data_IF_354709103847
#
_entry.id   IF_354709103847
#
_cell.length_a   1.000
_cell.length_b   1.000
_cell.length_c   1.000
_cell.angle_alpha   90.00
_cell.angle_beta   90.00
_cell.angle_gamma   90.00
#
_symmetry.space_group_name_H-M   'P 1'
#
loop_
_entity.id
_entity.type
_entity.pdbx_description
1 polymer ?
#
# COMPACT_ATOMS: atom_id res chain seq x y z
N UNK A 1 -3.52 -0.13 17.31
CA UNK A 1 -3.04 0.84 16.86
C UNK A 1 -2.73 0.76 15.40
N UNK A 2 -1.12 0.57 15.11
CA UNK A 2 -0.42 0.08 13.56
C UNK A 2 -1.77 -0.66 13.18
N UNK A 3 -2.64 -1.49 13.30
CA UNK A 3 -3.57 -1.87 12.46
C UNK A 3 -4.35 -1.13 12.02
N UNK A 4 -5.28 0.32 12.77
CA UNK A 4 -5.95 0.85 12.13
C UNK A 4 -5.20 1.75 11.30
N UNK A 5 -3.57 2.28 11.37
CA UNK A 5 -2.65 3.30 10.24
C UNK A 5 -2.51 2.01 8.92
N UNK A 6 -2.57 1.40 8.36
CA UNK A 6 -2.09 0.36 7.56
C UNK A 6 -3.48 -0.13 7.12
N UNK A 7 -4.53 0.05 7.81
CA UNK A 7 -6.02 -0.53 7.04
C UNK A 7 -6.55 0.49 5.81
N UNK A 8 -6.04 1.42 5.45
CA UNK A 8 -6.42 2.41 4.50
C UNK A 8 -5.44 2.49 3.11
N UNK A 9 -4.35 1.02 3.38
CA UNK A 9 -3.29 1.02 2.13
C UNK A 9 -2.23 2.10 1.81
N UNK A 10 -2.58 3.55 2.45
CA UNK A 10 -2.08 4.60 2.23
C UNK A 10 -0.35 4.61 2.81
N UNK A 11 -0.65 4.01 3.98
CA UNK A 11 0.63 3.91 4.45
C UNK A 11 1.59 2.95 4.51
N UNK A 12 1.12 1.83 3.75
CA UNK A 12 1.55 0.83 3.29
C UNK A 12 1.98 0.93 1.82
N UNK A 13 1.67 1.52 1.17
CA UNK A 13 2.22 2.04 -0.48
C UNK A 13 3.51 3.42 -0.35
N UNK A 14 3.13 4.01 0.96
CA UNK A 14 4.07 5.31 1.30
C UNK A 14 5.39 3.62 1.56
N UNK A 15 5.37 3.34 2.53
CA UNK A 15 5.98 2.39 2.95
C UNK A 15 7.08 1.64 2.04
N UNK A 16 6.47 1.47 1.60
CA UNK A 16 6.77 0.31 0.04
C UNK A 16 7.79 0.97 -1.05
N UNK A 17 7.21 2.20 -1.15
CA UNK A 17 8.43 3.44 -2.26
C UNK A 17 9.73 3.98 -1.17
N UNK A 18 9.48 4.12 -0.37
CA UNK A 18 10.59 4.51 0.80
C UNK A 18 11.35 3.14 0.89
N UNK A 19 11.17 2.07 0.94
CA UNK A 19 12.32 0.89 1.09
C UNK A 19 13.18 0.93 -0.45
N UNK A 20 12.19 0.93 -1.27
CA UNK A 20 12.81 0.63 -2.90
C UNK A 20 13.76 1.81 -3.14
N UNK A 21 13.66 3.01 -2.66
CA UNK A 21 13.88 4.56 -2.57
C UNK A 21 13.52 4.98 -3.63
N UNK A 22 12.22 4.86 -4.10
CA UNK A 22 11.68 5.70 -4.86
C UNK A 22 10.12 6.14 -4.48
N UNK A 23 9.82 7.29 -4.92
CA UNK A 23 7.92 8.12 -4.77
C UNK A 23 6.89 7.29 -5.47
N UNK A 24 6.10 6.90 -4.67
CA UNK A 24 4.79 6.10 -5.16
C UNK A 24 3.85 7.20 -5.43
N UNK A 25 4.09 6.95 -6.65
CA UNK A 25 2.59 8.63 -7.46
C UNK A 25 1.16 8.46 -6.57
N UNK A 26 0.91 9.83 -6.17
CA UNK A 26 -0.21 9.79 -5.00
C UNK A 26 -1.24 9.75 -5.70
N UNK A 27 -1.14 9.33 -7.16
CA UNK A 27 -2.51 9.29 -8.16
C UNK A 27 -2.92 8.10 -8.50
N UNK A 28 -1.13 6.80 -8.16
CA UNK A 28 -1.78 5.74 -8.10
C UNK A 28 -2.72 5.20 -6.99
N UNK A 29 -2.68 5.68 -5.88
CA UNK A 29 -3.79 5.15 -4.90
C UNK A 29 -4.85 6.47 -4.24
N UNK A 30 -5.40 6.13 -3.55
CA UNK A 30 -6.44 6.81 -3.10
C UNK A 30 -5.62 7.16 -1.48
N UNK A 31 -5.70 8.80 -1.42
CA UNK A 31 -4.64 9.37 -0.30
C UNK A 31 -6.18 9.30 0.86
N UNK A 32 -7.13 9.30 0.37
CA UNK A 32 -8.32 9.61 1.18
C UNK A 32 -9.47 8.52 1.09
N UNK A 33 -9.30 7.31 1.44
CA UNK A 33 -10.34 6.32 0.83
C UNK A 33 -11.31 6.36 1.62
N UNK A 34 -12.41 6.75 0.84
CA UNK A 34 -13.77 6.38 1.59
C UNK A 34 -14.72 5.23 1.24
N UNK A 35 -14.48 4.44 0.61
CA UNK A 35 -15.49 3.28 0.35
C UNK A 35 -14.08 2.44 0.23
N UNK A 36 -14.73 0.23 0.78
CA UNK A 36 -13.96 -0.48 1.07
C UNK A 36 -13.21 -0.67 -0.31
N UNK A 37 -13.63 -0.40 -1.24
CA UNK A 37 -13.38 -0.58 -2.47
C UNK A 37 -12.43 0.01 -2.95
N UNK A 38 -11.75 0.85 -2.02
CA UNK A 38 -10.57 1.81 -2.32
C UNK A 38 -9.80 1.59 -1.55
N UNK A 39 -9.90 1.26 -0.18
CA UNK A 39 -9.22 0.81 0.63
C UNK A 39 -8.44 -0.34 -0.12
N UNK A 40 -9.69 -1.60 -0.15
CA UNK A 40 -9.03 -2.81 -0.81
C UNK A 40 -7.97 -2.52 -2.24
N UNK A 41 -8.24 -1.13 -3.08
CA UNK A 41 -7.06 -0.88 -4.17
C UNK A 41 -6.28 -0.54 -3.49
N UNK A 42 -6.17 -0.25 -2.65
CA UNK A 42 -4.27 0.77 -2.12
C UNK A 42 -3.56 -0.42 -1.69
N UNK A 43 -4.44 -1.21 -0.86
CA UNK A 43 -3.49 -2.75 -0.11
C UNK A 43 -3.11 -3.31 -1.23
N UNK A 44 -3.76 -4.01 -2.46
CA UNK A 44 -3.90 -4.85 -3.09
C UNK A 44 -2.33 -4.00 -3.90
N UNK A 45 -2.45 -2.44 -4.33
CA UNK A 45 -1.56 -2.30 -5.19
C UNK A 45 0.10 -2.28 -4.00
N UNK A 46 -0.14 -1.95 -3.31
CA UNK A 46 1.19 -1.96 -1.78
C UNK A 46 1.75 -3.64 -1.94
N UNK A 47 0.90 -4.35 -2.18
CA UNK A 47 1.06 -5.88 -2.16
C UNK A 47 1.70 -6.54 -3.29
N UNK A 48 1.58 -5.33 -4.58
CA UNK A 48 2.19 -5.51 -5.97
C UNK A 48 3.71 -4.95 -6.18
N UNK A 49 3.49 -3.77 -5.40
CA UNK A 49 5.01 -3.32 -5.24
C UNK A 49 5.88 -3.72 -4.33
N UNK A 50 5.23 -4.75 -3.32
CA UNK A 50 5.82 -5.64 -2.47
C UNK A 50 6.36 -6.82 -3.46
N UNK A 51 5.47 -7.23 -4.32
CA UNK A 51 6.34 -8.55 -4.79
C UNK A 51 7.17 -8.10 -6.20
N UNK A 52 7.00 -6.98 -6.67
CA UNK A 52 7.90 -6.38 -7.68
C UNK A 52 9.31 -6.15 -6.86
N UNK A 53 9.56 -5.62 -6.10
CA UNK A 53 10.31 -5.36 -4.68
C UNK A 53 11.39 -6.95 -4.53
N UNK A 54 10.25 -8.01 -4.87
CA UNK A 54 11.14 -9.18 -4.59
C UNK A 54 10.19 -9.84 -2.66
N UNK A 55 9.80 -9.16 -1.86
CA UNK A 55 9.58 -9.48 -0.57
C UNK A 55 8.26 -10.43 -0.79
N UNK A 56 8.54 -11.79 -0.06
CA UNK A 56 7.39 -12.84 -0.05
C UNK A 56 6.21 -12.19 0.01
N UNK A 57 4.93 -12.42 -0.30
CA UNK A 57 3.71 -12.07 -0.15
C UNK A 57 3.46 -12.43 1.66
N UNK A 58 2.81 -11.66 2.26
CA UNK A 58 2.85 -11.58 3.31
C UNK A 58 1.94 -12.87 3.74
N UNK A 59 2.21 -13.92 4.05
CA UNK A 59 0.88 -15.10 4.49
C UNK A 59 -0.37 -14.12 4.90
N UNK A 60 -1.39 -14.13 4.15
CA UNK A 60 -2.87 -13.75 4.64
C UNK A 60 -3.58 -14.66 5.78
#
# INVERSE_FOLDING_TARGET
>A
DLDSQFHDGVFLCLLMGLLEGYFVPLHAFHLTPRDADQKVHNVAFAFELMQDAGLARPKA
#
